data_IF_515471811182
#
_entry.id   IF_515471811182
#
_cell.length_a   1.000
_cell.length_b   1.000
_cell.length_c   1.000
_cell.angle_alpha   90.00
_cell.angle_beta   90.00
_cell.angle_gamma   90.00
#
_symmetry.space_group_name_H-M   'P 1'
#
loop_
_entity.id
_entity.type
_entity.pdbx_description
1 polymer ?
#
# COMPACT_ATOMS: atom_id res chain seq x y z
N UNK A 1 -27.41 14.90 -8.70
CA UNK A 1 -26.02 13.75 -8.61
C UNK A 1 -26.19 12.40 -8.09
N UNK A 2 -25.67 11.52 -8.96
CA UNK A 2 -26.12 10.15 -8.48
C UNK A 2 -25.45 9.42 -7.70
N UNK A 3 -25.78 8.99 -6.52
CA UNK A 3 -25.13 7.85 -5.49
C UNK A 3 -23.33 7.59 -6.14
N UNK A 4 -23.17 7.48 -6.88
CA UNK A 4 -21.83 7.16 -8.09
C UNK A 4 -21.16 8.72 -7.63
N UNK A 5 -21.36 9.22 -8.08
CA UNK A 5 -20.97 10.71 -7.96
C UNK A 5 -20.23 11.32 -6.39
N UNK A 6 -20.99 10.40 -5.75
CA UNK A 6 -20.38 11.19 -3.85
C UNK A 6 -19.79 10.54 -3.31
N UNK A 7 -19.35 9.43 -3.71
CA UNK A 7 -18.11 8.19 -3.56
C UNK A 7 -16.86 9.09 -3.46
N UNK A 8 -16.67 10.06 -2.75
CA UNK A 8 -15.67 10.95 -2.24
C UNK A 8 -14.26 11.44 -2.89
N UNK A 9 -14.10 10.77 -4.20
CA UNK A 9 -12.86 10.48 -4.95
C UNK A 9 -13.14 10.85 -6.62
N UNK A 10 -12.87 11.73 -7.17
CA UNK A 10 -13.11 11.71 -8.66
C UNK A 10 -12.46 10.37 -9.35
N UNK A 11 -12.20 8.81 -8.68
CA UNK A 11 -11.60 8.29 -9.52
C UNK A 11 -12.78 7.40 -9.66
N UNK A 12 -13.47 6.65 -10.94
CA UNK A 12 -14.15 5.32 -11.08
C UNK A 12 -13.20 4.29 -11.03
N UNK A 13 -12.29 4.26 -9.77
CA UNK A 13 -12.15 2.67 -9.28
C UNK A 13 -13.18 1.77 -8.93
N UNK A 14 -12.90 0.48 -9.25
CA UNK A 14 -14.30 -0.30 -8.96
C UNK A 14 -13.61 -0.29 -7.57
N UNK A 15 -14.29 -0.09 -6.66
CA UNK A 15 -14.42 -0.67 -5.31
C UNK A 15 -14.61 -2.18 -5.04
N UNK A 16 -14.39 -2.81 -4.06
CA UNK A 16 -15.23 -4.27 -3.91
C UNK A 16 -16.59 -3.75 -3.10
N UNK A 17 -17.27 -4.66 -3.59
CA UNK A 17 -18.62 -4.42 -2.85
C UNK A 17 -18.68 -4.41 -0.94
N UNK A 18 -19.72 -3.07 -0.66
CA UNK A 18 -19.57 -3.35 1.23
C UNK A 18 -19.40 -4.55 1.59
N UNK A 19 -19.99 -5.70 1.44
CA UNK A 19 -20.20 -6.98 1.94
C UNK A 19 -18.86 -8.08 2.21
N UNK A 20 -17.85 -7.76 0.95
CA UNK A 20 -16.55 -7.67 1.67
C UNK A 20 -15.75 -6.93 2.78
N UNK A 21 -16.03 -5.73 2.79
CA UNK A 21 -15.14 -5.32 4.10
C UNK A 21 -15.91 -5.51 5.04
N UNK A 22 -17.23 -5.65 5.25
CA UNK A 22 -18.52 -5.93 6.40
C UNK A 22 -17.30 -7.72 6.75
N UNK A 23 -17.15 -8.69 5.92
CA UNK A 23 -16.81 -9.83 6.23
C UNK A 23 -15.06 -9.93 6.79
N UNK A 24 -14.49 -8.88 6.38
CA UNK A 24 -13.40 -8.47 6.89
C UNK A 24 -13.31 -8.68 8.46
N UNK A 25 -14.33 -7.47 8.28
CA UNK A 25 -14.60 -6.49 9.58
C UNK A 25 -14.64 -8.04 10.85
N UNK A 26 -15.87 -8.74 10.55
CA UNK A 26 -16.38 -9.67 11.27
C UNK A 26 -14.80 -10.30 11.51
N UNK A 27 -14.34 -11.16 10.29
CA UNK A 27 -13.21 -12.10 10.62
C UNK A 27 -12.05 -11.12 11.45
N UNK A 28 -11.80 -10.00 11.39
CA UNK A 28 -11.06 -9.45 12.47
C UNK A 28 -11.81 -9.51 13.86
N UNK A 29 -12.72 -9.58 13.91
CA UNK A 29 -13.36 -9.64 15.24
C UNK A 29 -13.25 -10.50 16.06
N UNK A 30 -13.80 -11.62 14.97
CA UNK A 30 -13.03 -13.12 14.89
C UNK A 30 -11.87 -13.52 16.08
N UNK A 31 -11.28 -12.80 14.91
CA UNK A 31 -9.38 -13.42 15.67
C UNK A 31 -8.68 -12.35 16.52
N UNK A 32 -9.21 -11.18 16.94
CA UNK A 32 -8.79 -10.08 18.42
C UNK A 32 -9.65 -10.78 18.89
N UNK A 33 -11.25 -11.40 19.44
CA UNK A 33 -11.36 -11.85 20.77
C UNK A 33 -12.34 -10.44 20.80
N UNK A 34 -12.76 -10.66 22.42
CA UNK A 34 -13.91 -9.34 23.04
C UNK A 34 -13.03 -7.81 22.68
N UNK A 35 -13.70 -7.23 22.98
CA UNK A 35 -13.43 -5.81 23.34
C UNK A 35 -13.58 -4.58 21.94
N UNK A 36 -13.05 -3.73 21.69
CA UNK A 36 -13.66 -2.83 20.85
C UNK A 36 -12.26 -2.52 20.36
N UNK A 37 -12.63 -2.43 18.70
CA UNK A 37 -11.08 -1.92 17.94
C UNK A 37 -11.75 -0.81 17.25
N UNK A 38 -10.95 -0.42 17.51
CA UNK A 38 -10.75 1.02 16.86
C UNK A 38 -9.63 1.68 15.69
N UNK A 39 -9.79 1.86 14.52
CA UNK A 39 -8.77 2.12 13.66
C UNK A 39 -9.11 3.88 13.15
N UNK A 40 -8.06 4.76 12.92
CA UNK A 40 -8.58 6.04 12.43
C UNK A 40 -7.86 5.98 11.35
N UNK A 41 -8.49 6.45 10.02
CA UNK A 41 -8.19 7.05 8.98
C UNK A 41 -7.36 8.02 9.12
N UNK A 42 -6.25 8.26 8.06
CA UNK A 42 -5.50 9.34 7.55
C UNK A 42 -6.46 10.89 7.78
N UNK A 43 -5.61 11.81 8.06
CA UNK A 43 -5.89 12.58 8.34
C UNK A 43 -5.99 14.05 7.12
N UNK A 44 -6.10 14.99 6.69
CA UNK A 44 -6.25 15.44 5.68
C UNK A 44 -5.26 16.38 5.66
N UNK A 45 -3.71 16.41 6.11
CA UNK A 45 -2.98 17.75 6.32
C UNK A 45 -2.00 18.12 5.51
N UNK A 46 -2.82 17.93 3.98
CA UNK A 46 -2.54 18.66 2.19
C UNK A 46 -2.71 20.20 2.95
N UNK A 47 -1.38 20.84 2.68
CA UNK A 47 -1.44 22.16 2.70
C UNK A 47 -1.85 23.07 1.45
N UNK A 48 -1.90 24.20 1.25
CA UNK A 48 -2.16 25.18 -0.12
C UNK A 48 -0.37 24.69 -0.89
N UNK A 49 -1.04 24.33 -2.15
CA UNK A 49 0.17 23.71 -3.07
C UNK A 49 0.79 22.45 -3.16
N UNK A 50 0.36 21.80 -1.88
CA UNK A 50 -0.02 20.00 -2.04
C UNK A 50 -0.69 19.41 -3.39
N UNK A 51 0.07 18.92 -4.34
CA UNK A 51 -0.28 18.50 -5.50
C UNK A 51 -1.05 16.72 -5.71
N UNK A 52 -0.44 16.32 -4.27
CA UNK A 52 -0.55 14.82 -3.92
C UNK A 52 -2.62 14.90 -3.64
N UNK A 53 -3.20 13.85 -4.06
CA UNK A 53 -4.43 13.65 -3.77
C UNK A 53 -4.34 12.52 -2.35
N UNK A 54 -5.45 12.81 -1.71
CA UNK A 54 -5.82 12.41 -0.82
C UNK A 54 -5.74 10.57 -0.75
N UNK A 55 -4.77 10.07 0.16
CA UNK A 55 -4.52 8.60 -0.15
C UNK A 55 -4.92 7.70 1.43
N UNK A 56 -6.07 7.23 1.61
CA UNK A 56 -6.65 6.64 2.94
C UNK A 56 -5.03 5.64 3.40
N UNK A 57 -4.96 4.99 4.48
CA UNK A 57 -4.29 4.33 5.47
C UNK A 57 -4.89 3.02 4.99
N UNK A 58 -3.78 2.29 4.39
CA UNK A 58 -4.26 0.62 4.12
C UNK A 58 -4.78 -0.48 4.80
N UNK A 59 -4.40 -0.43 6.05
CA UNK A 59 -5.19 -1.11 7.45
C UNK A 59 -6.70 -0.56 7.30
N UNK A 60 -7.24 0.68 7.51
CA UNK A 60 -8.08 1.03 7.29
C UNK A 60 -9.26 0.74 6.05
N UNK A 61 -8.73 1.60 4.97
CA UNK A 61 -9.01 1.06 3.81
C UNK A 61 -9.64 -0.50 3.19
N UNK A 62 -8.14 -1.48 4.06
CA UNK A 62 -8.59 -2.51 3.95
C UNK A 62 -10.72 -3.49 4.55
N UNK A 63 -10.53 -2.85 5.78
CA UNK A 63 -11.99 -2.60 6.60
C UNK A 63 -12.85 -2.12 6.13
N UNK A 64 -12.84 -0.95 5.28
CA UNK A 64 -13.59 0.18 5.20
C UNK A 64 -14.21 0.50 3.79
N UNK A 65 -13.31 0.39 2.66
CA UNK A 65 -13.73 1.05 1.71
C UNK A 65 -13.68 2.55 2.13
N UNK A 66 -13.44 3.25 2.72
CA UNK A 66 -13.87 4.63 2.64
C UNK A 66 -12.78 5.49 2.36
N UNK A 67 -12.26 6.36 1.36
CA UNK A 67 -11.44 7.54 1.49
C UNK A 67 -12.02 8.70 2.01
N UNK A 68 -13.01 8.72 3.30
CA UNK A 68 -12.68 9.93 3.66
C UNK A 68 -11.87 10.40 4.57
N UNK A 69 -10.95 11.63 4.71
CA UNK A 69 -10.16 11.86 5.82
C UNK A 69 -10.74 12.27 7.33
N UNK A 70 -10.27 11.95 8.55
CA UNK A 70 -10.61 11.75 9.62
C UNK A 70 -11.36 11.08 9.91
N UNK A 71 -11.75 9.78 9.62
CA UNK A 71 -12.88 9.05 9.24
C UNK A 71 -12.12 7.80 10.67
N UNK A 72 -13.23 6.85 11.34
CA UNK A 72 -12.74 6.07 12.22
C UNK A 72 -13.91 5.10 12.35
N UNK A 73 -13.15 4.30 12.29
CA UNK A 73 -14.08 3.21 12.34
C UNK A 73 -14.16 2.33 13.69
N UNK A 74 -14.76 1.73 14.21
CA UNK A 74 -15.35 0.83 15.71
C UNK A 74 -16.01 -0.34 15.47
N UNK A 75 -15.49 -1.21 15.93
CA UNK A 75 -15.65 -2.96 15.55
C UNK A 75 -16.16 -3.19 16.78
N UNK A 76 -16.99 -3.74 17.50
CA UNK A 76 -17.58 -4.15 18.80
C UNK A 76 -17.75 -6.00 18.22
N UNK A 77 -17.07 -6.48 19.23
CA UNK A 77 -17.04 -7.90 19.29
C UNK A 77 -18.52 -7.82 20.19
N UNK A 78 -19.76 -8.71 19.81
CA UNK A 78 -20.67 -9.06 20.42
C UNK A 78 -21.94 -7.89 19.90
N UNK A 79 -22.87 -7.80 20.58
CA UNK A 79 -23.90 -6.75 20.48
C UNK A 79 -23.99 -5.32 19.88
N UNK A 80 -22.71 -5.14 19.74
CA UNK A 80 -22.26 -3.95 19.56
C UNK A 80 -22.15 -3.20 18.03
N UNK A 81 -22.07 -4.13 16.95
CA UNK A 81 -22.01 -3.86 15.61
C UNK A 81 -20.78 -3.43 15.47
N UNK A 82 -21.16 -2.59 14.03
CA UNK A 82 -19.76 -1.96 13.00
C UNK A 82 -20.20 -0.72 12.85
N UNK A 83 -19.55 0.28 13.39
CA UNK A 83 -19.71 1.97 13.77
C UNK A 83 -18.70 2.51 12.75
N UNK A 84 -18.65 3.49 11.88
CA UNK A 84 -18.43 4.24 11.35
C UNK A 84 -18.53 6.01 11.63
N UNK A 85 -17.42 6.43 11.94
CA UNK A 85 -17.32 7.99 12.55
C UNK A 85 -17.05 8.57 11.66
N UNK A 86 -17.65 9.53 10.82
CA UNK A 86 -17.51 10.85 9.88
C UNK A 86 -17.26 11.97 10.46
N UNK A 87 -16.58 13.05 10.20
CA UNK A 87 -16.68 14.58 9.98
C UNK A 87 -18.07 14.90 9.96
N UNK A 88 -18.49 15.72 10.78
CA UNK A 88 -19.71 16.46 10.34
C UNK A 88 -19.67 17.24 8.48
N UNK A 89 -20.36 17.46 8.02
CA UNK A 89 -20.37 18.30 6.93
C UNK A 89 -19.63 19.72 7.09
N UNK A 90 -19.06 19.80 6.15
CA UNK A 90 -19.17 21.75 6.07
C UNK A 90 -19.15 22.21 4.53
N UNK A 91 -20.63 22.53 4.35
CA UNK A 91 -21.15 23.20 3.29
C UNK A 91 -20.00 24.43 3.14
N UNK A 92 -19.55 25.38 3.25
CA UNK A 92 -18.64 26.30 2.91
C UNK A 92 -17.03 25.59 2.33
N UNK A 93 -16.91 24.66 2.91
CA UNK A 93 -15.46 23.67 2.28
C UNK A 93 -15.43 22.98 1.12
N UNK A 94 -16.88 22.34 1.58
CA UNK A 94 -17.28 21.85 0.03
C UNK A 94 -17.89 22.53 -1.26
N UNK A 95 -17.48 23.60 -1.38
CA UNK A 95 -17.99 24.92 -2.40
C UNK A 95 -16.44 24.53 -3.16
N UNK A 96 -15.33 24.12 -2.31
CA UNK A 96 -13.98 24.59 -3.08
C UNK A 96 -13.76 23.22 -3.32
N UNK A 97 -13.82 21.85 -2.03
CA UNK A 97 -13.45 20.35 -2.40
C UNK A 97 -14.66 19.20 -2.87
N UNK A 98 -15.43 19.79 -3.26
CA UNK A 98 -16.71 18.97 -4.02
C UNK A 98 -17.58 18.59 -2.48
N UNK A 99 -18.91 17.71 -2.71
CA UNK A 99 -19.31 17.46 -2.07
C UNK A 99 -18.96 16.08 -0.95
N UNK A 100 -19.02 16.08 -0.14
CA UNK A 100 -18.59 14.89 0.96
C UNK A 100 -19.47 14.34 1.60
N UNK A 101 -19.53 13.03 1.73
CA UNK A 101 -20.36 12.19 2.50
C UNK A 101 -20.36 12.70 4.28
N UNK A 102 -21.13 12.73 5.15
CA UNK A 102 -21.66 13.18 6.14
C UNK A 102 -22.56 11.54 7.21
N UNK A 103 -22.44 12.04 8.53
CA UNK A 103 -23.18 10.77 9.27
C UNK A 103 -24.39 10.81 8.83
N UNK A 104 -25.07 9.84 8.69
CA UNK A 104 -26.49 9.50 8.71
C UNK A 104 -26.48 7.96 7.80
N UNK A 105 -28.08 7.44 7.94
CA UNK A 105 -28.22 6.31 6.95
C UNK A 105 -27.83 6.33 5.52
N UNK A 106 -27.63 7.28 4.73
CA UNK A 106 -27.18 6.80 3.80
C UNK A 106 -25.75 6.67 4.04
N UNK A 107 -24.88 6.94 4.34
CA UNK A 107 -23.68 6.61 4.46
C UNK A 107 -23.23 5.32 5.03
N UNK A 108 -24.28 4.98 6.08
CA UNK A 108 -24.51 3.22 6.56
C UNK A 108 -24.79 2.47 5.66
N UNK A 109 -25.69 2.88 4.83
CA UNK A 109 -26.10 1.86 3.60
C UNK A 109 -25.26 1.55 2.62
N UNK A 110 -24.51 3.02 2.48
CA UNK A 110 -23.49 2.47 1.11
C UNK A 110 -22.34 2.41 1.59
N UNK A 111 -21.73 2.39 2.79
CA UNK A 111 -20.32 2.00 2.87
C UNK A 111 -20.48 0.65 4.09
N UNK A 112 -22.06 0.28 4.38
CA UNK A 112 -22.03 -1.29 4.80
C UNK A 112 -21.67 -1.48 6.48
N UNK A 113 -22.12 -0.60 7.26
CA UNK A 113 -22.05 -0.66 8.33
C UNK A 113 -23.85 0.15 9.37
N UNK A 114 -24.06 -0.50 10.37
CA UNK A 114 -24.47 -0.61 11.21
C UNK A 114 -25.03 0.87 11.41
N UNK A 115 -24.41 1.50 11.55
CA UNK A 115 -24.70 3.05 11.57
C UNK A 115 -23.20 3.84 11.32
N UNK A 116 -23.64 5.42 10.71
CA UNK A 116 -22.66 6.01 10.65
C UNK A 116 -22.89 7.71 11.59
N UNK A 117 -22.13 7.70 12.48
CA UNK A 117 -21.97 8.70 13.27
C UNK A 117 -21.14 10.06 12.87
N UNK A 118 -21.17 10.94 13.91
CA UNK A 118 -20.49 12.13 14.02
C UNK A 118 -19.35 12.06 14.87
N UNK A 119 -17.98 12.35 14.72
CA UNK A 119 -16.92 12.62 15.32
C UNK A 119 -17.12 13.65 15.86
N UNK A 120 -17.74 14.52 15.99
CA UNK A 120 -17.91 15.78 16.74
C UNK A 120 -19.26 15.61 17.60
N UNK A 121 -19.42 15.85 18.84
CA UNK A 121 -20.19 15.87 19.59
C UNK A 121 -21.54 16.99 18.94
N UNK A 122 -22.67 16.42 19.03
CA UNK A 122 -24.34 17.47 18.45
C UNK A 122 -24.95 17.48 19.92
N UNK A 123 -26.23 17.98 18.98
CA UNK A 123 -27.25 18.11 20.15
C UNK A 123 -28.46 17.45 19.43
N UNK A 124 -29.56 17.12 20.06
CA UNK A 124 -31.13 16.65 20.04
C UNK A 124 -32.05 17.32 20.78
N UNK A 125 -33.41 17.48 19.85
CA UNK A 125 -34.31 17.92 20.66
C UNK A 125 -35.20 16.80 21.08
N UNK A 126 -35.11 16.28 22.04
CA UNK A 126 -36.92 15.19 23.09
C UNK A 126 -37.17 16.03 23.52
N UNK A 127 -38.62 15.66 23.44
CA UNK A 127 -39.59 16.34 24.50
C UNK A 127 -39.43 17.59 25.32
N UNK A 128 -39.18 18.63 24.03
CA UNK A 128 -38.73 19.60 24.43
C UNK A 128 -37.21 19.92 25.04
N UNK A 129 -37.17 18.81 25.44
CA UNK A 129 -35.48 19.36 25.61
C UNK A 129 -34.15 19.35 25.20
N UNK A 130 -32.79 19.77 25.08
CA UNK A 130 -32.24 19.66 24.45
C UNK A 130 -31.07 18.63 24.99
N UNK A 131 -30.89 17.88 24.44
CA UNK A 131 -29.61 16.61 24.90
C UNK A 131 -28.67 16.55 24.42
N UNK A 132 -27.49 16.87 25.21
CA UNK A 132 -26.46 16.30 24.42
C UNK A 132 -26.00 14.85 23.62
N UNK A 133 -25.46 14.68 22.63
CA UNK A 133 -25.23 13.66 21.87
C UNK A 133 -23.57 13.66 21.56
N UNK A 134 -22.83 12.54 22.70
CA UNK A 134 -21.82 12.33 22.58
C UNK A 134 -21.17 12.43 21.49
N UNK A 135 -20.26 12.91 20.47
CA UNK A 135 -19.14 12.62 19.49
C UNK A 135 -18.38 11.64 19.76
N UNK A 136 -17.24 10.97 18.89
CA UNK A 136 -16.45 9.21 19.05
C UNK A 136 -15.57 9.47 20.37
N UNK A 137 -15.33 10.46 20.97
CA UNK A 137 -14.78 10.30 21.75
C UNK A 137 -15.16 10.51 23.30
N UNK A 138 -16.61 11.00 23.49
CA UNK A 138 -17.36 10.38 24.70
C UNK A 138 -17.84 9.25 24.35
N UNK A 139 -18.25 8.50 23.35
CA UNK A 139 -18.24 7.23 23.33
C UNK A 139 -17.23 6.16 24.13
N UNK A 140 -16.31 6.49 23.17
CA UNK A 140 -15.38 6.02 23.36
C UNK A 140 -14.49 5.66 25.00
N UNK A 141 -14.96 7.15 25.66
CA UNK A 141 -14.62 6.78 27.08
C UNK A 141 -15.27 6.30 27.89
N UNK A 142 -16.60 6.21 27.13
CA UNK A 142 -18.11 5.28 27.90
C UNK A 142 -17.45 3.74 27.74
N UNK A 143 -17.13 3.33 26.46
CA UNK A 143 -16.68 1.99 26.01
C UNK A 143 -15.66 1.23 26.79
N UNK A 144 -14.51 2.12 27.18
CA UNK A 144 -13.35 1.92 27.90
C UNK A 144 -13.03 2.23 29.47
N UNK A 145 -14.15 2.85 29.90
CA UNK A 145 -15.42 2.57 31.40
C UNK A 145 -15.67 1.21 31.85
N UNK A 146 -16.15 0.43 30.55
CA UNK A 146 -16.76 -0.59 31.44
C UNK A 146 -15.90 -1.59 31.43
N UNK A 147 -16.53 -2.77 32.61
CA UNK A 147 -15.36 -4.02 33.32
C UNK A 147 -14.75 -4.38 32.46
N UNK A 148 -13.63 -4.34 32.80
CA UNK A 148 -12.44 -5.48 31.65
C UNK A 148 -12.45 -4.87 30.02
N UNK A 149 -12.92 -3.94 30.24
CA UNK A 149 -12.51 -3.14 28.70
C UNK A 149 -11.18 -3.38 28.06
N UNK A 150 -10.96 -3.83 26.63
CA UNK A 150 -10.38 -3.71 26.12
C UNK A 150 -10.35 -2.87 24.85
N UNK A 151 -9.39 -2.31 24.14
CA UNK A 151 -9.24 -1.06 23.19
C UNK A 151 -8.02 -2.46 22.57
N UNK A 152 -7.92 -2.70 21.21
CA UNK A 152 -7.49 -3.12 20.40
C UNK A 152 -7.54 -1.87 18.94
N UNK A 153 -6.08 -1.74 18.94
CA UNK A 153 -5.63 -0.71 17.75
C UNK A 153 -4.45 -0.59 17.11
N UNK A 154 -4.04 -0.08 16.53
CA UNK A 154 -2.72 0.07 15.60
C UNK A 154 -1.67 0.48 17.10
N UNK A 155 -1.01 -0.30 17.40
CA UNK A 155 0.05 0.09 18.74
C UNK A 155 1.06 -0.68 18.44
N UNK A 156 1.86 -0.22 17.44
CA UNK A 156 2.99 -0.86 17.22
C UNK A 156 3.85 -0.47 18.63
N UNK A 157 5.45 -1.41 18.93
CA UNK A 157 6.22 -0.98 19.51
C UNK A 157 7.17 0.03 18.94
N UNK A 158 7.32 1.57 19.35
CA UNK A 158 7.84 2.73 19.41
C UNK A 158 9.54 2.42 20.23
N UNK A 159 10.55 2.41 18.72
CA UNK A 159 11.68 2.69 19.23
C UNK A 159 12.07 3.76 20.22
N UNK A 160 12.95 3.52 21.38
CA UNK A 160 13.93 4.95 22.12
C UNK A 160 14.30 5.84 21.09
N UNK A 161 13.73 7.19 21.42
CA UNK A 161 13.81 8.52 20.99
C UNK A 161 13.46 8.61 19.29
N UNK A 162 12.24 7.82 18.79
CA UNK A 162 11.00 8.13 18.19
C UNK A 162 9.89 9.04 18.42
N UNK A 163 9.76 10.00 17.31
CA UNK A 163 8.25 10.65 17.90
C UNK A 163 7.38 9.66 18.53
N UNK A 164 6.61 9.65 19.30
CA UNK A 164 5.28 8.99 19.79
C UNK A 164 4.48 9.43 18.77
N UNK A 165 3.61 8.31 18.14
CA UNK A 165 2.60 8.31 17.27
C UNK A 165 1.16 9.06 17.36
N UNK A 166 0.13 9.56 16.95
CA UNK A 166 -0.64 10.09 17.05
C UNK A 166 -1.37 9.29 18.44
N UNK A 167 -1.94 8.03 18.06
CA UNK A 167 -2.28 6.94 18.65
C UNK A 167 -2.19 6.54 19.92
N UNK A 168 -0.54 6.67 20.29
CA UNK A 168 0.14 6.57 21.23
C UNK A 168 -0.21 7.75 22.12
N UNK A 169 -0.25 8.99 22.11
CA UNK A 169 -0.52 10.35 22.46
C UNK A 169 -1.77 10.11 22.82
N UNK A 170 -2.47 10.21 22.21
CA UNK A 170 -4.09 9.37 22.44
C UNK A 170 -4.19 8.54 23.96
N UNK A 171 -3.87 7.44 23.42
CA UNK A 171 -3.97 6.29 24.55
C UNK A 171 -2.98 6.91 25.61
N UNK A 172 -2.33 7.28 25.94
CA UNK A 172 -1.77 8.30 27.50
C UNK A 172 -2.11 9.33 27.70
N UNK A 173 -3.20 9.83 26.93
CA UNK A 173 -4.14 11.06 27.41
C UNK A 173 -5.89 9.84 27.79
N UNK A 174 -5.41 9.21 28.26
CA UNK A 174 -6.91 8.34 27.82
C UNK A 174 -6.80 7.41 29.27
N UNK A 175 -5.30 7.12 29.64
CA UNK A 175 -4.96 6.24 30.90
C UNK A 175 -4.89 7.14 31.96
N UNK A 176 -5.04 8.29 31.77
CA UNK A 176 -4.79 9.49 32.17
C UNK A 176 -6.33 9.62 33.25
N UNK A 177 -7.15 9.33 32.41
CA UNK A 177 -8.62 9.66 32.94
C UNK A 177 -9.16 8.12 33.05
N UNK A 178 -8.91 7.51 32.75
CA UNK A 178 -9.46 5.64 32.21
C UNK A 178 -8.68 5.04 32.79
N UNK A 179 -7.93 4.46 33.96
CA UNK A 179 -6.62 3.81 34.45
C UNK A 179 -6.66 1.97 34.21
N UNK A 180 -7.80 1.65 34.10
CA UNK A 180 -8.22 -0.03 34.29
C UNK A 180 -8.66 -0.35 32.66
N UNK A 181 -8.55 0.20 31.27
CA UNK A 181 -8.42 -0.55 30.26
C UNK A 181 -7.28 -1.54 30.19
N UNK A 182 -7.47 -2.26 29.24
CA UNK A 182 -6.19 -3.08 28.49
C UNK A 182 -5.92 -2.63 27.10
N UNK A 183 -4.68 -2.01 26.25
CA UNK A 183 -4.52 -1.75 24.87
C UNK A 183 -3.73 -2.88 24.51
N UNK A 184 -4.45 -3.32 23.21
CA UNK A 184 -3.63 -4.34 22.51
C UNK A 184 -3.73 -3.91 21.17
N UNK A 185 -2.04 -4.15 20.51
CA UNK A 185 -1.68 -4.03 18.51
C UNK A 185 -2.71 -5.04 17.99
N UNK A 186 -3.63 -4.21 17.02
CA UNK A 186 -4.18 -5.29 16.03
C UNK A 186 -3.34 -5.62 14.61
N UNK A 187 -2.45 -4.89 14.69
CA UNK A 187 -1.55 -4.58 13.15
C UNK A 187 -1.13 -6.17 12.75
N UNK A 188 -0.75 -7.37 13.50
CA UNK A 188 -0.37 -8.73 13.39
C UNK A 188 -1.65 -9.34 12.67
N UNK A 189 -2.79 -9.14 13.66
CA UNK A 189 -4.40 -9.69 13.13
C UNK A 189 -4.95 -8.91 11.69
N UNK A 190 -4.51 -7.90 11.28
CA UNK A 190 -5.07 -7.36 10.05
C UNK A 190 -3.56 -7.84 9.45
N UNK A 191 -2.98 -7.60 9.50
CA UNK A 191 -2.12 -8.60 8.26
C UNK A 191 -2.24 -9.58 7.42
N UNK A 192 -2.45 -10.62 8.60
CA UNK A 192 -2.79 -12.01 8.92
C UNK A 192 -4.40 -12.36 7.36
N UNK A 193 -4.85 -11.25 8.07
CA UNK A 193 -6.20 -11.41 6.39
C UNK A 193 -5.68 -10.11 5.71
N UNK A 194 -4.69 -9.49 5.42
CA UNK A 194 -3.97 -8.87 4.14
C UNK A 194 -3.08 -9.90 3.37
N UNK A 195 -2.49 -10.79 3.72
CA UNK A 195 -1.79 -12.19 3.48
C UNK A 195 -2.11 -12.63 2.08
N UNK A 196 -3.62 -13.33 2.42
CA UNK A 196 -3.99 -13.62 1.76
C UNK A 196 -4.91 -13.33 1.14
N UNK A 197 -5.16 -12.97 0.06
CA UNK A 197 -5.70 -11.95 -1.21
C UNK A 197 -6.90 -12.79 -1.55
N UNK A 198 -8.24 -12.57 -1.28
CA UNK A 198 -9.78 -12.73 -1.99
C UNK A 198 -9.21 -12.56 -3.84
N UNK A 199 -10.55 -13.27 -4.45
CA UNK A 199 -10.51 -12.97 -5.77
C UNK A 199 -10.43 -11.70 -6.68
N UNK A 200 -11.39 -10.55 -5.60
CA UNK A 200 -11.98 -9.40 -5.80
C UNK A 200 -10.39 -8.42 -5.79
N UNK A 201 -9.27 -8.73 -4.92
CA UNK A 201 -8.01 -8.38 -4.95
C UNK A 201 -7.14 -8.60 -5.50
N UNK A 202 -7.15 -10.09 -5.98
CA UNK A 202 -6.52 -10.23 -7.28
C UNK A 202 -7.15 -9.65 -8.77
N UNK A 203 -8.32 -9.32 -8.48
CA UNK A 203 -8.87 -8.88 -9.86
C UNK A 203 -8.21 -7.21 -10.07
N UNK A 204 -8.43 -6.27 -9.06
CA UNK A 204 -8.11 -5.07 -9.05
C UNK A 204 -5.84 -4.88 -9.41
N UNK A 205 -5.60 -5.86 -8.64
CA UNK A 205 -4.17 -6.32 -8.81
C UNK A 205 -3.81 -6.36 -10.02
N UNK A 206 -4.37 -7.55 -10.91
CA UNK A 206 -4.66 -7.39 -12.25
C UNK A 206 -4.66 -6.49 -13.12
N UNK A 207 -5.46 -5.25 -12.89
CA UNK A 207 -5.73 -4.28 -13.69
C UNK A 207 -4.66 -3.24 -13.17
N UNK A 208 -3.81 -2.97 -12.25
CA UNK A 208 -2.72 -2.48 -11.73
C UNK A 208 -1.66 -3.30 -12.14
N UNK A 209 -1.62 -4.30 -12.05
CA UNK A 209 -0.35 -4.74 -13.38
C UNK A 209 -0.57 -4.70 -14.51
N UNK A 210 -1.64 -4.37 -15.71
CA UNK A 210 -2.20 -4.33 -16.92
C UNK A 210 -1.79 -2.86 -16.96
N UNK A 211 -1.73 -1.56 -16.19
CA UNK A 211 -1.80 -0.25 -16.47
C UNK A 211 -0.14 -0.02 -15.83
N UNK A 212 0.34 -1.40 -15.09
CA UNK A 212 2.35 -0.65 -15.52
C UNK A 212 2.90 -1.33 -16.51
N UNK A 213 2.22 -2.58 -17.17
CA UNK A 213 2.79 -2.78 -18.44
C UNK A 213 2.44 -2.18 -19.63
N UNK A 214 1.47 -1.30 -19.51
CA UNK A 214 0.96 -0.07 -20.24
C UNK A 214 2.19 1.28 -20.04
N UNK A 215 2.75 1.09 -18.85
CA UNK A 215 3.65 2.31 -18.53
C UNK A 215 5.26 1.80 -19.12
N UNK A 216 5.40 0.46 -18.87
CA UNK A 216 6.80 0.13 -19.87
C UNK A 216 6.35 -0.06 -21.21
N UNK A 217 5.79 -0.18 -22.14
CA UNK A 217 5.78 -0.18 -23.41
C UNK A 217 5.50 1.59 -23.86
N UNK A 218 5.52 2.18 -23.09
CA UNK A 218 5.09 3.80 -22.85
C UNK A 218 6.89 3.96 -22.77
N UNK A 219 7.44 3.53 -21.70
CA UNK A 219 9.11 3.76 -21.70
C UNK A 219 9.88 3.08 -22.53
N UNK A 220 9.40 1.64 -22.78
CA UNK A 220 10.65 1.68 -24.25
C UNK A 220 10.38 2.40 -25.21
N UNK A 221 9.19 2.81 -25.59
CA UNK A 221 8.96 3.91 -27.10
C UNK A 221 9.75 4.95 -26.69
N UNK A 222 10.13 5.77 -25.36
CA UNK A 222 10.79 6.76 -25.44
C UNK A 222 11.95 6.92 -25.17
N UNK A 223 12.39 5.56 -24.03
CA UNK A 223 13.73 5.52 -24.11
C UNK A 223 14.67 5.44 -25.45
N UNK A 224 15.73 6.86 -25.26
CA UNK A 224 16.50 6.68 -26.21
C UNK A 224 17.66 7.72 -25.92
N UNK A 225 19.46 7.23 -26.29
CA UNK A 225 20.24 8.28 -25.78
C UNK A 225 19.92 9.44 -25.68
N UNK A 226 20.21 10.49 -25.02
CA UNK A 226 20.04 11.86 -24.43
C UNK A 226 18.58 12.56 -24.03
N UNK A 227 17.56 11.79 -23.79
CA UNK A 227 16.19 11.13 -23.12
C UNK A 227 16.51 12.23 -21.86
N UNK A 228 16.11 12.70 -20.66
CA UNK A 228 15.44 12.83 -19.51
C UNK A 228 15.60 11.65 -18.91
N UNK A 229 15.72 11.05 -17.60
CA UNK A 229 14.98 10.13 -17.37
C UNK A 229 13.58 10.64 -16.51
N UNK A 230 13.68 11.52 -15.93
CA UNK A 230 12.10 12.44 -15.63
C UNK A 230 11.24 12.29 -16.53
N UNK A 231 11.70 12.92 -18.28
CA UNK A 231 10.78 12.50 -19.03
C UNK A 231 10.43 11.00 -19.74
N UNK A 232 10.95 10.13 -19.13
CA UNK A 232 10.21 8.95 -19.08
C UNK A 232 9.36 8.53 -18.11
N UNK A 233 9.45 8.96 -16.92
CA UNK A 233 8.75 8.88 -15.91
C UNK A 233 7.82 9.38 -16.20
N UNK A 234 7.58 11.18 -16.36
CA UNK A 234 6.20 11.37 -16.98
C UNK A 234 5.57 10.89 -17.91
N UNK A 235 6.41 10.39 -18.71
CA UNK A 235 5.45 9.49 -19.85
C UNK A 235 5.06 8.02 -19.46
N UNK A 236 5.40 7.54 -18.57
CA UNK A 236 4.78 6.27 -17.48
C UNK A 236 3.65 6.91 -17.11
N UNK A 237 3.88 7.56 -16.23
CA UNK A 237 2.57 8.35 -15.26
C UNK A 237 1.52 8.47 -16.16
N UNK A 238 1.68 9.00 -17.57
CA UNK A 238 0.66 9.52 -18.63
C UNK A 238 0.31 8.23 -19.20
N UNK A 239 0.48 7.39 -19.26
CA UNK A 239 0.03 5.58 -19.80
C UNK A 239 -0.30 4.89 -18.42
N UNK A 240 -0.12 5.17 -17.42
CA UNK A 240 -0.47 5.15 -15.82
C UNK A 240 -2.35 5.66 -15.74
N UNK A 241 -2.48 6.44 -16.31
CA UNK A 241 -3.61 7.57 -16.21
C UNK A 241 -4.47 7.06 -17.41
N UNK A 242 -4.05 7.22 -18.72
CA UNK A 242 -4.38 6.98 -20.08
C UNK A 242 -5.24 5.27 -19.25
N UNK A 243 -4.12 4.29 -18.91
CA UNK A 243 -4.98 3.12 -18.63
C UNK A 243 -5.97 2.81 -17.14
N UNK A 244 -6.73 4.01 -16.46
CA UNK A 244 -7.21 4.29 -15.45
C UNK A 244 -6.79 4.09 -14.34
N UNK A 245 -5.47 3.77 -14.21
CA UNK A 245 -5.27 4.19 -12.92
C UNK A 245 -5.09 5.04 -12.05
N UNK A 246 -5.27 5.49 -10.68
CA UNK A 246 -4.60 6.74 -9.92
C UNK A 246 -3.67 7.10 -9.66
N UNK A 247 -2.77 6.97 -9.90
CA UNK A 247 -1.15 7.16 -10.21
C UNK A 247 -0.18 5.94 -9.85
N UNK A 248 0.86 6.45 -9.13
CA UNK A 248 1.75 5.73 -9.06
C UNK A 248 1.76 4.66 -7.64
N UNK A 249 2.04 3.48 -7.44
CA UNK A 249 2.20 2.73 -6.45
C UNK A 249 2.98 3.14 -5.13
N UNK A 250 3.82 3.20 -5.77
CA UNK A 250 5.50 3.97 -5.28
C UNK A 250 6.20 4.51 -6.41
N UNK A 251 7.34 5.62 -5.65
CA UNK A 251 8.29 6.38 -6.36
C UNK A 251 8.63 5.93 -7.87
N UNK A 252 8.19 6.21 -8.79
CA UNK A 252 8.88 5.63 -9.97
C UNK A 252 10.55 5.81 -10.13
N UNK A 253 11.09 4.53 -10.49
CA UNK A 253 12.90 4.77 -10.69
C UNK A 253 13.17 4.56 -11.79
N UNK A 254 13.61 5.64 -13.13
CA UNK A 254 14.16 5.08 -14.24
C UNK A 254 15.40 5.98 -13.32
N UNK A 255 16.38 4.94 -13.88
CA UNK A 255 17.89 4.73 -13.59
C UNK A 255 18.62 4.96 -15.15
N UNK A 256 19.91 5.23 -15.52
CA UNK A 256 20.41 5.05 -16.78
C UNK A 256 22.08 4.95 -15.90
N UNK A 257 22.65 3.96 -17.19
CA UNK A 257 24.07 3.57 -16.32
C UNK A 257 24.22 3.68 -14.90
N UNK A 258 24.99 4.44 -14.32
CA UNK A 258 25.21 4.71 -12.98
C UNK A 258 24.34 4.37 -12.07
N UNK A 259 23.09 5.60 -12.21
CA UNK A 259 21.91 5.39 -11.32
C UNK A 259 20.80 4.21 -11.61
N UNK A 260 21.31 3.69 -12.60
CA UNK A 260 20.61 2.04 -12.81
C UNK A 260 21.23 1.03 -11.50
N UNK A 261 22.53 1.47 -10.81
CA UNK A 261 23.23 0.82 -9.77
C UNK A 261 22.28 0.94 -8.30
N UNK A 262 21.55 2.02 -8.45
CA UNK A 262 21.05 2.62 -6.99
C UNK A 262 19.50 2.29 -6.79
N UNK A 263 19.70 1.49 -5.77
CA UNK A 263 18.30 0.62 -5.74
C UNK A 263 16.97 1.43 -5.35
N UNK A 264 16.78 2.49 -4.73
CA UNK A 264 15.50 3.66 -4.84
C UNK A 264 15.92 4.41 -5.68
N UNK A 265 16.76 4.37 -7.00
CA UNK A 265 16.76 6.13 -7.15
C UNK A 265 15.28 7.08 -7.87
N UNK A 266 14.90 7.41 -7.41
CA UNK A 266 13.62 7.85 -7.15
C UNK A 266 13.80 9.41 -7.94
N UNK A 267 14.46 10.02 -7.84
CA UNK A 267 15.19 11.45 -8.05
C UNK A 267 14.84 11.71 -9.70
N UNK A 268 15.01 10.65 -10.57
CA UNK A 268 15.10 10.47 -12.07
C UNK A 268 15.66 11.81 -12.96
N UNK A 269 16.76 12.16 -12.32
CA UNK A 269 17.38 13.19 -12.24
C UNK A 269 18.58 13.46 -13.71
N UNK A 270 18.71 12.06 -13.93
CA UNK A 270 19.44 12.13 -14.82
C UNK A 270 19.28 12.24 -16.26
N UNK A 271 20.38 11.52 -17.63
CA UNK A 271 20.00 11.66 -19.02
C UNK A 271 20.59 10.01 -19.46
N UNK A 272 19.18 9.36 -20.19
CA UNK A 272 19.91 8.07 -20.87
C UNK A 272 20.90 8.26 -21.95
N UNK A 273 22.35 7.91 -20.88
CA UNK A 273 23.44 8.15 -22.35
C UNK A 273 23.45 6.64 -22.99
N UNK A 274 23.93 7.04 -24.32
CA UNK A 274 24.38 6.34 -25.40
C UNK A 274 25.41 4.83 -24.78
N UNK A 275 24.80 3.82 -25.45
CA UNK A 275 25.24 2.72 -24.71
C UNK A 275 25.02 2.29 -23.59
N UNK A 276 24.01 2.90 -22.44
CA UNK A 276 23.48 2.47 -21.04
C UNK A 276 22.38 1.32 -21.17
N UNK A 277 22.35 1.03 -20.25
CA UNK A 277 21.05 -0.17 -19.59
C UNK A 277 20.44 1.69 -18.71
N UNK A 278 19.24 1.02 -18.64
CA UNK A 278 18.05 2.18 -18.25
C UNK A 278 17.71 0.74 -17.40
N UNK A 279 17.33 0.62 -16.31
CA UNK A 279 16.61 -0.12 -15.08
C UNK A 279 15.48 1.00 -15.03
N UNK A 280 13.95 0.18 -14.86
CA UNK A 280 12.92 1.44 -15.19
C UNK A 280 12.06 0.24 -13.98
N UNK A 281 11.59 0.89 -12.94
CA UNK A 281 10.53 -0.15 -11.68
C UNK A 281 9.75 1.02 -11.62
N UNK A 282 8.44 0.19 -11.65
CA UNK A 282 7.64 1.54 -11.73
C UNK A 282 6.27 0.31 -11.27
N UNK A 283 5.38 0.89 -10.78
CA UNK A 283 3.95 0.14 -10.10
C UNK A 283 2.63 1.19 -10.46
N UNK A 284 1.93 0.65 -11.33
CA UNK A 284 0.91 1.62 -11.24
C UNK A 284 -0.22 1.47 -9.87
N UNK A 285 -0.93 2.03 -9.18
CA UNK A 285 -1.96 1.99 -8.44
C UNK A 285 -3.48 2.27 -8.89
N UNK A 286 -4.06 0.76 -9.03
CA UNK A 286 -5.61 1.20 -9.33
C UNK A 286 -6.66 0.21 -8.22
N UNK A 287 -7.62 0.90 -7.71
CA UNK A 287 -8.20 0.87 -7.10
C UNK A 287 -7.87 0.84 -5.46
N UNK A 288 -6.94 1.27 -4.72
CA UNK A 288 -5.47 0.90 -4.00
C UNK A 288 -4.61 0.42 -4.25
N UNK A 289 -4.94 -1.33 -4.91
CA UNK A 289 -3.77 -2.19 -5.17
C UNK A 289 -2.85 -1.35 -6.27
N UNK A 290 -1.64 -2.25 -5.40
CA UNK A 290 -0.50 -1.72 -6.29
C UNK A 290 -0.12 -2.63 -7.71
N UNK A 291 0.50 -2.42 -8.68
CA UNK A 291 1.18 -3.54 -9.61
C UNK A 291 2.62 -3.36 -9.29
N UNK A 292 3.91 -3.63 -9.75
CA UNK A 292 5.06 -3.61 -9.50
C UNK A 292 5.52 -5.08 -10.17
N UNK A 293 6.53 -4.15 -11.29
CA UNK A 293 7.19 -4.69 -12.05
C UNK A 293 9.05 -3.80 -12.63
N UNK A 294 9.84 -4.39 -13.00
CA UNK A 294 10.70 -4.20 -13.12
C UNK A 294 11.56 -4.60 -14.49
N UNK A 295 12.21 -3.66 -15.61
CA UNK A 295 12.37 -4.00 -16.69
C UNK A 295 13.73 -3.01 -17.30
N UNK A 296 14.59 -3.64 -17.95
CA UNK A 296 15.94 -2.91 -18.27
C UNK A 296 16.10 -3.12 -19.87
N UNK A 297 16.73 -2.04 -20.37
CA UNK A 297 16.20 -1.55 -21.35
C UNK A 297 17.47 -0.89 -21.95
N UNK A 298 18.28 -1.37 -23.36
CA UNK A 298 19.35 -0.62 -23.54
C UNK A 298 18.54 0.61 -24.37
N UNK A 299 19.14 1.89 -24.18
CA UNK A 299 19.26 3.03 -24.00
C UNK A 299 18.59 3.23 -25.85
N UNK A 300 20.41 2.66 -26.44
CA UNK A 300 19.90 2.80 -27.89
C UNK A 300 19.42 1.53 -28.73
N UNK A 301 18.64 0.72 -28.09
CA UNK A 301 18.27 -0.38 -28.28
C UNK A 301 18.93 -2.00 -28.50
N UNK A 302 19.81 -1.48 -27.95
CA UNK A 302 20.91 -2.74 -28.96
C UNK A 302 22.00 -3.18 -27.16
N UNK A 303 21.82 -4.20 -26.66
CA UNK A 303 22.38 -4.67 -25.87
C UNK A 303 24.34 -5.04 -26.02
N UNK A 304 25.47 -4.22 -25.47
CA UNK A 304 26.75 -5.06 -25.90
C UNK A 304 26.47 -6.63 -25.17
N UNK A 305 27.87 -6.70 -25.59
CA UNK A 305 27.66 -8.34 -24.95
C UNK A 305 27.86 -8.54 -24.00
N UNK A 306 28.76 -7.72 -22.74
CA UNK A 306 28.80 -7.59 -21.61
C UNK A 306 27.62 -7.21 -20.95
N UNK A 307 26.98 -6.59 -20.83
CA UNK A 307 25.46 -6.03 -21.12
C UNK A 307 24.30 -7.26 -21.04
N UNK A 308 24.61 -8.19 -22.09
CA UNK A 308 23.65 -9.41 -22.57
C UNK A 308 23.52 -10.32 -21.51
N UNK A 309 25.30 -10.89 -21.19
CA UNK A 309 25.70 -11.64 -20.24
C UNK A 309 25.18 -11.66 -18.91
N UNK A 310 25.09 -10.01 -18.46
CA UNK A 310 24.61 -9.84 -16.81
C UNK A 310 22.93 -10.05 -17.32
N UNK A 311 22.24 -9.85 -18.13
CA UNK A 311 21.09 -9.82 -18.49
C UNK A 311 20.47 -11.12 -18.55
N UNK A 312 21.09 -12.48 -19.68
CA UNK A 312 20.53 -13.31 -19.65
C UNK A 312 20.91 -13.83 -18.02
N UNK A 313 21.40 -13.97 -17.38
CA UNK A 313 22.11 -14.42 -15.71
C UNK A 313 20.66 -13.90 -15.33
N UNK A 314 20.44 -12.94 -15.10
CA UNK A 314 19.46 -12.33 -14.19
C UNK A 314 18.27 -12.77 -14.55
N UNK A 315 18.11 -12.90 -16.35
CA UNK A 315 16.49 -13.56 -16.60
C UNK A 315 16.01 -15.25 -16.35
N UNK A 316 17.62 -15.83 -16.30
CA UNK A 316 17.79 -17.31 -16.16
C UNK A 316 17.33 -17.38 -14.43
N UNK A 317 17.85 -16.34 -13.61
CA UNK A 317 17.17 -16.72 -12.11
C UNK A 317 16.00 -16.48 -11.96
N UNK A 318 15.61 -15.14 -12.82
CA UNK A 318 14.04 -14.85 -12.79
C UNK A 318 13.27 -16.20 -13.11
N UNK A 319 13.42 -16.53 -14.58
CA UNK A 319 12.78 -17.66 -14.91
C UNK A 319 12.66 -19.11 -14.37
N UNK A 320 13.82 -19.10 -13.51
CA UNK A 320 13.63 -20.51 -12.40
C UNK A 320 13.26 -20.25 -11.26
N UNK A 321 13.25 -19.00 -10.45
CA UNK A 321 12.56 -19.16 -9.62
C UNK A 321 10.76 -18.75 -9.74
N UNK A 322 10.19 -18.35 -11.04
CA UNK A 322 9.38 -18.64 -11.27
C UNK A 322 8.37 -19.50 -11.71
N UNK A 323 9.62 -20.64 -11.93
CA UNK A 323 8.92 -21.88 -12.02
C UNK A 323 9.22 -23.25 -10.86
N UNK A 324 9.56 -22.24 -9.68
CA UNK A 324 9.90 -22.95 -8.60
C UNK A 324 8.61 -22.47 -7.59
N UNK A 325 8.15 -21.48 -7.77
CA UNK A 325 6.89 -20.87 -6.72
C UNK A 325 5.64 -22.19 -6.62
N UNK A 326 5.67 -22.06 -5.88
CA UNK A 326 4.30 -23.29 -5.52
C UNK A 326 3.80 -23.29 -4.14
N UNK A 327 2.60 -23.40 -3.74
CA UNK A 327 2.33 -23.91 -1.90
C UNK A 327 3.39 -24.74 -1.87
N UNK A 328 3.59 -24.20 -0.53
CA UNK A 328 4.63 -25.11 0.44
C UNK A 328 6.39 -25.09 0.19
N UNK A 329 6.49 -24.18 -0.85
CA UNK A 329 8.16 -23.38 -1.19
C UNK A 329 8.33 -22.31 0.31
N UNK A 330 9.57 -22.42 0.67
CA UNK A 330 9.54 -20.45 1.51
C UNK A 330 10.05 -19.56 0.56
N UNK A 331 10.68 -18.52 0.61
CA UNK A 331 10.86 -17.19 -0.08
C UNK A 331 12.11 -17.18 0.23
N UNK A 332 12.85 -17.76 1.17
CA UNK A 332 14.03 -18.08 2.10
C UNK A 332 14.76 -19.25 0.52
N UNK A 333 14.00 -20.39 0.32
CA UNK A 333 14.47 -21.47 -0.34
C UNK A 333 14.12 -20.51 -1.81
N UNK A 334 13.17 -20.47 -2.68
CA UNK A 334 13.12 -19.28 -3.70
C UNK A 334 14.43 -18.46 -3.60
N UNK A 335 14.60 -17.87 -2.93
CA UNK A 335 16.15 -16.69 -2.68
C UNK A 335 17.78 -17.54 -3.12
N UNK A 336 17.67 -19.03 -2.77
CA UNK A 336 18.81 -19.61 -2.96
C UNK A 336 19.17 -20.30 -4.45
N UNK A 337 17.97 -20.24 -5.10
CA UNK A 337 18.03 -20.76 -6.23
C UNK A 337 18.56 -19.73 -7.26
N UNK A 338 18.17 -18.19 -7.00
CA UNK A 338 18.29 -16.86 -7.61
C UNK A 338 20.03 -16.93 -7.20
N UNK A 339 20.14 -17.14 -5.76
CA UNK A 339 21.63 -16.58 -5.35
C UNK A 339 22.91 -18.26 -6.33
N UNK A 340 22.25 -18.75 -6.03
CA UNK A 340 23.15 -20.52 -6.65
C UNK A 340 23.61 -19.84 -8.30
N UNK A 341 22.36 -19.35 -8.76
CA UNK A 341 22.87 -19.19 -10.28
C UNK A 341 24.10 -18.22 -10.23
N UNK A 342 23.99 -16.79 -9.55
CA UNK A 342 24.65 -16.11 -9.47
C UNK A 342 26.53 -16.30 -9.13
N UNK A 343 26.25 -16.93 -8.25
CA UNK A 343 27.32 -17.76 -7.34
C UNK A 343 28.05 -18.72 -8.36
N UNK A 344 27.76 -19.40 -8.96
CA UNK A 344 27.69 -20.78 -9.48
C UNK A 344 27.98 -20.36 -11.47
N UNK A 345 27.75 -19.09 -11.73
CA UNK A 345 27.97 -18.90 -13.12
C UNK A 345 29.39 -18.74 -13.36
N UNK A 346 30.13 -18.48 -14.88
CA UNK A 346 31.00 -18.75 -15.12
C UNK A 346 31.90 -16.57 -15.16
N UNK A 347 30.06 -16.73 -15.60
CA UNK A 347 30.78 -14.85 -15.52
C UNK A 347 31.24 -14.38 -14.12
N UNK A 348 32.17 -13.36 -14.26
CA UNK A 348 32.81 -12.34 -13.17
C UNK A 348 32.67 -11.17 -13.45
N UNK A 349 32.49 -10.18 -12.38
CA UNK A 349 32.94 -8.95 -12.51
C UNK A 349 34.53 -8.36 -13.09
N UNK A 350 34.66 -7.32 -13.25
CA UNK A 350 35.71 -6.46 -14.24
C UNK A 350 36.65 -7.24 -13.27
N UNK A 351 36.74 -7.80 -11.97
CA UNK A 351 37.60 -7.58 -11.40
C UNK A 351 38.00 -9.36 -11.03
N UNK A 352 37.45 -9.63 -11.17
CA UNK A 352 37.59 -11.52 -11.69
C UNK A 352 36.31 -12.22 -10.49
N UNK A 353 35.90 -11.31 -9.89
CA UNK A 353 35.07 -11.45 -8.90
C UNK A 353 33.66 -12.31 -8.81
N UNK A 354 33.16 -13.13 -8.21
CA UNK A 354 31.53 -13.75 -8.15
C UNK A 354 30.29 -12.62 -8.24
N UNK A 355 29.16 -12.78 -9.01
CA UNK A 355 28.33 -12.37 -9.02
C UNK A 355 27.40 -12.16 -7.69
N UNK A 356 27.38 -13.36 -7.13
CA UNK A 356 26.59 -13.14 -5.88
C UNK A 356 26.75 -12.01 -4.87
N UNK A 357 27.48 -11.51 -5.11
CA UNK A 357 27.70 -11.08 -3.66
C UNK A 357 27.16 -9.09 -4.45
N UNK A 358 26.72 -9.04 -5.33
CA UNK A 358 26.12 -7.95 -6.33
C UNK A 358 24.68 -7.96 -5.96
N UNK A 359 23.60 -9.48 -5.91
CA UNK A 359 22.34 -9.54 -5.17
C UNK A 359 22.34 -8.76 -4.12
N UNK A 360 22.49 -7.68 -3.85
CA UNK A 360 22.39 -7.23 -2.32
C UNK A 360 20.85 -7.41 -1.77
N UNK A 361 20.16 -7.26 -2.17
CA UNK A 361 18.68 -7.51 -1.48
C UNK A 361 17.89 -8.55 -1.37
N UNK A 362 16.60 -8.76 -0.93
CA UNK A 362 15.59 -10.05 -0.71
C UNK A 362 15.75 -10.30 -2.45
N UNK A 363 14.91 -11.28 -2.39
CA UNK A 363 13.80 -12.10 -3.56
C UNK A 363 12.74 -10.79 -3.86
N UNK A 364 12.41 -10.40 -2.87
CA UNK A 364 11.00 -9.88 -3.35
C UNK A 364 10.02 -9.88 -1.71
N UNK A 365 8.63 -9.18 -2.45
CA UNK A 365 8.25 -8.59 -0.89
C UNK A 365 7.21 -9.28 -1.54
N UNK A 366 5.74 -8.84 -0.38
CA UNK A 366 4.31 -9.35 -0.24
C UNK A 366 4.15 -8.13 -0.92
N UNK A 367 2.59 -7.93 -1.96
CA UNK A 367 2.64 -7.09 -2.96
C UNK A 367 0.90 -7.46 -2.82
N UNK A 368 0.35 -5.67 -2.81
CA UNK A 368 -0.76 -5.68 -2.39
C UNK A 368 -1.61 -4.29 -2.32
N UNK A 369 -1.80 -3.49 -1.20
CA UNK A 369 -2.51 -2.11 -0.99
C UNK A 369 -1.44 -1.56 -0.63
N UNK A 370 -0.30 -2.08 -0.41
CA UNK A 370 0.80 -1.24 -0.29
C UNK A 370 1.92 -2.03 -1.52
N UNK A 371 2.86 -1.41 -1.82
CA UNK A 371 4.03 -2.15 -2.23
C UNK A 371 4.43 -2.92 -1.79
N UNK A 372 4.67 -2.65 -0.39
CA UNK A 372 5.14 -3.25 0.09
C UNK A 372 4.63 -3.58 1.38
N UNK A 373 3.73 -4.69 0.95
CA UNK A 373 2.41 -5.15 1.76
C UNK A 373 2.70 -5.89 2.98
N UNK A 374 2.36 -5.85 4.00
CA UNK A 374 2.54 -6.94 5.19
C UNK A 374 2.71 -8.53 4.66
N UNK A 375 3.63 -9.23 5.25
CA UNK A 375 4.01 -10.44 4.86
C UNK A 375 4.02 -11.61 5.81
N UNK A 376 4.52 -12.62 5.26
CA UNK A 376 4.50 -13.60 6.35
C UNK A 376 6.36 -13.34 6.52
N UNK A 377 6.75 -14.08 7.51
CA UNK A 377 8.20 -14.09 7.24
C UNK A 377 9.15 -14.82 6.05
N UNK A 378 10.34 -14.58 5.76
CA UNK A 378 10.92 -15.26 4.43
C UNK A 378 10.49 -16.59 4.36
N UNK A 379 11.42 -17.50 6.04
CA UNK A 379 10.96 -18.79 6.34
C UNK A 379 9.40 -19.13 6.16
N UNK A 380 8.28 -18.57 6.10
CA UNK A 380 7.29 -19.36 5.81
C UNK A 380 6.66 -19.69 4.73
N UNK A 381 6.07 -21.00 4.90
CA UNK A 381 6.01 -21.45 3.60
C UNK A 381 4.83 -20.88 2.66
N UNK A 382 4.81 -20.86 1.26
CA UNK A 382 3.53 -20.03 0.72
C UNK A 382 2.50 -20.90 0.74
N UNK A 383 1.33 -20.16 0.27
CA UNK A 383 -0.02 -20.58 0.45
C UNK A 383 -0.65 -20.35 -0.64
N UNK A 384 -1.68 -20.67 -1.36
CA UNK A 384 -2.74 -20.14 -2.10
C UNK A 384 -3.38 -18.67 -1.70
N UNK A 385 -3.48 -17.87 -2.73
CA UNK A 385 -3.88 -16.23 -2.46
C UNK A 385 -3.01 -15.42 -2.02
N UNK A 386 -1.73 -15.89 -1.67
CA UNK A 386 -0.20 -15.34 -1.20
C UNK A 386 0.49 -14.63 -2.78
N UNK A 387 0.71 -13.04 -2.90
CA UNK A 387 1.21 -12.41 -3.89
C UNK A 387 2.38 -11.74 -3.41
N UNK A 388 3.30 -12.09 -4.39
CA UNK A 388 4.90 -11.84 -4.03
C UNK A 388 5.40 -11.04 -5.09
N UNK A 389 6.56 -10.44 -5.03
CA UNK A 389 7.31 -10.01 -6.38
C UNK A 389 8.32 -11.06 -6.44
N UNK A 390 9.17 -11.21 -8.03
CA UNK A 390 10.10 -12.08 -7.84
C UNK A 390 11.02 -11.49 -8.93
N UNK A 391 12.52 -10.52 -8.42
CA UNK A 391 12.83 -9.21 -8.65
C UNK A 391 14.44 -9.45 -8.77
N UNK A 392 15.23 -10.86 -8.71
CA UNK A 392 16.38 -10.78 -8.81
C UNK A 392 17.01 -9.96 -9.56
N UNK A 393 18.21 -9.48 -9.27
CA UNK A 393 18.97 -7.81 -9.53
C UNK A 393 20.32 -7.96 -9.45
N UNK A 394 21.27 -7.59 -10.25
CA UNK A 394 22.68 -7.63 -10.11
C UNK A 394 23.18 -6.32 -10.85
N UNK A 395 23.75 -5.65 -9.65
CA UNK A 395 24.25 -4.09 -9.47
C UNK A 395 25.81 -3.66 -9.69
N UNK A 396 26.61 -3.65 -10.37
CA UNK A 396 27.79 -3.59 -10.72
C UNK A 396 27.93 -2.08 -10.77
N UNK A 397 28.24 -1.06 -9.84
CA UNK A 397 28.16 0.60 -9.71
C UNK A 397 29.72 0.41 -10.39
N UNK A 398 30.73 -0.38 -10.60
CA UNK A 398 31.97 0.14 -11.17
C UNK A 398 31.98 -0.37 -12.48
N UNK A 399 31.02 -0.84 -12.81
CA UNK A 399 30.37 -1.06 -14.69
C UNK A 399 29.16 -0.30 -15.34
N UNK A 400 28.60 0.90 -14.07
CA UNK A 400 27.67 1.50 -14.38
C UNK A 400 26.60 0.48 -15.12
N UNK A 401 26.32 -0.59 -14.27
CA UNK A 401 25.26 -1.38 -14.93
C UNK A 401 24.24 -2.63 -14.22
N UNK A 402 23.55 -1.96 -13.96
CA UNK A 402 22.20 -2.55 -13.36
C UNK A 402 21.03 -3.10 -14.31
N UNK A 403 20.92 -4.44 -13.44
CA UNK A 403 19.40 -5.30 -14.41
C UNK A 403 18.70 -5.87 -13.25
#
# INVERSE_FOLDING_TARGET
MTQKDMRGGNYAAELQPKEVYRERRRRLAERTGPGTIVLWGAGDERGYGDTGTFCQGSNFFYLTGVELPNAIVVIRSGEGGDLLFLPPRDPALEKWTGPKWGPGEDAAEIFGFDEVLSTAPSEIVLDARIRPVPGFEGRLQGWLSEPDAVLWTEYPAVGSGSALPPTHRLIASLRDRLPTFAVKDVSEHISALRVIKDDGEIALMRKAVGATMAGHRRAAAVIKPGVAEGAVDGAIFAAFREAGAEGCGFPSIVGSGYNATTHHYDQNAGVCGDGELVVVDIGARYGYYCGDLTRTYPANGEFTERQRDIYDLVLEAHDRVAAAIRPGVSVFDLRKIAYGIFEETTVRDRNGEKLGQYFIHGLGHQLGLDAHDPGAADEALLVPGMVLTNEPGIYLPDEELGV
#
